data_IF_680892890436
#
_entry.id   IF_680892890436
#
_cell.length_a   1.000
_cell.length_b   1.000
_cell.length_c   1.000
_cell.angle_alpha   90.00
_cell.angle_beta   90.00
_cell.angle_gamma   90.00
#
_symmetry.space_group_name_H-M   'P 1'
#
loop_
_entity.id
_entity.type
_entity.pdbx_description
1 polymer ?
#
# COMPACT_ATOMS: atom_id res chain seq x y z
N UNK A 1 27.41 0.39 47.28
CA UNK A 1 25.74 0.59 47.27
C UNK A 1 25.48 1.96 46.26
N UNK A 2 26.23 1.55 44.89
CA UNK A 2 26.02 2.26 43.88
C UNK A 2 24.92 2.23 42.56
N UNK A 3 23.88 1.00 42.68
CA UNK A 3 23.67 0.62 41.90
C UNK A 3 21.73 1.05 41.88
N UNK A 4 21.37 2.26 42.63
CA UNK A 4 20.12 2.40 42.86
C UNK A 4 20.22 3.87 42.33
N UNK A 5 20.79 4.98 42.04
CA UNK A 5 21.02 6.17 41.64
C UNK A 5 21.13 6.34 39.76
N UNK A 6 21.35 4.92 39.30
CA UNK A 6 20.99 5.15 37.84
C UNK A 6 19.32 4.47 37.54
N UNK A 7 19.08 3.49 38.13
CA UNK A 7 17.54 2.95 38.17
C UNK A 7 16.46 4.32 37.84
N UNK A 8 16.05 5.18 38.85
CA UNK A 8 15.80 6.40 39.19
C UNK A 8 15.36 7.19 37.79
N UNK A 9 16.84 7.19 37.06
CA UNK A 9 16.72 8.07 35.99
C UNK A 9 16.26 7.32 34.38
N UNK A 10 16.83 6.14 34.86
CA UNK A 10 17.02 4.99 33.54
C UNK A 10 15.07 4.45 33.00
N UNK A 11 14.54 4.41 34.65
CA UNK A 11 13.16 3.78 34.27
C UNK A 11 12.27 5.22 33.16
N UNK A 12 12.24 6.04 33.31
CA UNK A 12 11.77 7.34 32.74
C UNK A 12 12.31 7.78 31.64
N UNK A 13 13.49 7.35 31.19
CA UNK A 13 14.66 7.47 29.64
C UNK A 13 13.93 6.35 28.88
N UNK A 14 13.71 5.18 29.30
CA UNK A 14 13.12 4.10 28.51
C UNK A 14 11.99 4.48 28.34
N UNK A 15 11.35 4.78 29.14
CA UNK A 15 9.60 5.12 28.67
C UNK A 15 9.95 5.98 27.60
N UNK A 16 10.44 7.20 27.84
CA UNK A 16 10.59 8.15 27.06
C UNK A 16 10.98 7.82 25.61
N UNK A 17 11.73 6.88 25.76
CA UNK A 17 12.18 6.34 23.88
C UNK A 17 11.31 5.62 23.50
N UNK A 18 10.69 4.88 24.38
CA UNK A 18 9.66 3.76 24.06
C UNK A 18 8.39 5.08 23.18
N UNK A 19 8.37 5.92 23.97
CA UNK A 19 7.12 6.77 23.45
C UNK A 19 7.46 7.19 22.08
N UNK A 20 8.69 7.51 22.17
CA UNK A 20 9.35 8.46 20.83
C UNK A 20 9.50 7.20 19.80
N UNK A 21 10.00 6.05 19.96
CA UNK A 21 9.80 4.79 19.14
C UNK A 21 8.43 4.97 18.39
N UNK A 22 7.13 4.71 19.15
CA UNK A 22 5.93 4.37 18.87
C UNK A 22 5.46 5.38 17.82
N UNK A 23 5.69 6.99 18.65
CA UNK A 23 5.23 8.32 17.68
C UNK A 23 5.92 8.17 16.05
N UNK A 24 7.17 8.26 16.08
CA UNK A 24 8.55 7.43 14.75
C UNK A 24 7.46 6.25 13.94
N UNK A 25 6.52 5.38 14.58
CA UNK A 25 6.62 4.39 14.37
C UNK A 25 5.06 4.69 13.18
N UNK A 26 4.56 5.09 14.19
CA UNK A 26 2.83 5.89 13.90
C UNK A 26 3.42 7.11 12.69
N UNK A 27 4.02 7.73 12.99
CA UNK A 27 4.47 9.28 12.24
C UNK A 27 4.76 8.48 10.83
N UNK A 28 5.68 7.72 10.50
CA UNK A 28 6.49 6.97 9.99
C UNK A 28 5.50 6.44 8.82
N UNK A 29 4.53 5.24 9.53
CA UNK A 29 3.36 5.04 8.89
C UNK A 29 2.33 5.89 7.99
N UNK A 30 2.31 6.72 8.52
CA UNK A 30 1.44 8.41 8.09
C UNK A 30 1.99 8.89 6.96
N UNK A 31 3.44 9.21 7.12
CA UNK A 31 3.87 9.69 6.09
C UNK A 31 5.16 8.75 5.12
N UNK A 32 4.63 7.30 5.07
CA UNK A 32 4.46 6.62 3.69
C UNK A 32 3.30 6.40 3.06
N UNK A 33 2.37 6.79 3.33
CA UNK A 33 0.99 6.96 2.48
C UNK A 33 0.97 8.43 1.65
N UNK A 34 2.23 9.45 2.32
CA UNK A 34 2.99 10.61 1.34
C UNK A 34 3.93 10.94 0.35
N UNK A 35 4.90 9.45 0.46
CA UNK A 35 5.20 8.85 -0.84
C UNK A 35 5.45 7.92 -1.80
N UNK A 36 3.81 7.81 -1.64
CA UNK A 36 3.49 7.07 -2.78
C UNK A 36 2.91 8.20 -3.58
N UNK A 37 3.61 8.50 -4.70
CA UNK A 37 3.60 8.90 -6.29
C UNK A 37 3.85 7.54 -6.90
N UNK A 38 2.72 6.41 -6.72
CA UNK A 38 3.47 5.68 -7.27
C UNK A 38 2.12 4.78 -6.55
N UNK A 39 1.12 4.69 -5.73
CA UNK A 39 -0.02 4.07 -5.51
C UNK A 39 -0.82 4.59 -5.68
N UNK A 40 -1.08 5.66 -6.69
CA UNK A 40 -2.23 5.73 -7.55
C UNK A 40 -2.43 4.58 -9.32
N UNK A 41 -1.26 3.90 -9.55
CA UNK A 41 -0.72 3.46 -10.51
C UNK A 41 -1.19 1.64 -10.06
N UNK A 42 -0.46 0.87 -8.97
CA UNK A 42 -0.92 -0.19 -8.21
C UNK A 42 -2.49 -0.75 -8.47
N UNK A 43 -3.68 0.37 -7.93
CA UNK A 43 -5.05 0.12 -7.90
C UNK A 43 -5.33 0.18 -9.09
N UNK A 44 -4.81 1.06 -10.61
CA UNK A 44 -5.04 1.10 -11.65
C UNK A 44 -4.71 0.23 -12.65
N UNK A 45 -3.36 -0.52 -12.50
CA UNK A 45 -2.89 -2.18 -13.00
C UNK A 45 -3.68 -2.93 -12.53
N UNK A 46 -3.59 -3.15 -10.89
CA UNK A 46 -5.14 -3.91 -11.05
C UNK A 46 -5.98 -4.24 -11.18
N UNK A 47 -6.88 -2.78 -11.69
CA UNK A 47 -8.09 -2.90 -12.31
C UNK A 47 -8.05 -3.16 -14.09
N UNK A 48 -6.52 -2.45 -14.75
CA UNK A 48 -6.58 -2.67 -15.82
C UNK A 48 -6.96 -4.82 -15.98
N UNK A 49 -5.42 -5.12 -15.49
CA UNK A 49 -5.02 -6.36 -15.35
C UNK A 49 -6.82 -7.53 -15.01
N UNK A 50 -7.49 -6.59 -14.61
CA UNK A 50 -9.17 -7.55 -14.12
C UNK A 50 -9.55 -7.26 -15.41
N UNK A 51 -9.54 -5.89 -15.61
CA UNK A 51 -10.76 -5.16 -16.99
C UNK A 51 -10.52 -6.33 -18.43
N UNK A 52 -8.92 -6.64 -18.94
CA UNK A 52 -9.05 -7.74 -19.38
C UNK A 52 -9.33 -8.83 -19.12
N UNK A 53 -9.46 -9.54 -18.08
CA UNK A 53 -9.60 -10.42 -18.16
C UNK A 53 -11.05 -10.90 -18.09
N UNK A 54 -11.71 -9.96 -17.65
CA UNK A 54 -13.56 -10.14 -17.95
C UNK A 54 -13.67 -9.66 -19.17
N UNK A 55 -12.85 -9.39 -20.12
CA UNK A 55 -13.41 -9.08 -21.88
C UNK A 55 -13.08 -10.27 -22.20
N UNK A 56 -12.14 -10.90 -21.60
CA UNK A 56 -11.37 -12.51 -22.34
C UNK A 56 -12.76 -13.49 -21.79
N UNK A 57 -13.16 -13.53 -20.74
CA UNK A 57 -14.44 -14.13 -20.25
C UNK A 57 -16.07 -14.01 -21.37
N UNK A 58 -15.90 -13.00 -21.57
CA UNK A 58 -17.42 -12.28 -22.18
C UNK A 58 -17.01 -12.89 -23.67
N UNK A 59 -15.68 -12.79 -24.29
CA UNK A 59 -15.07 -12.86 -25.48
C UNK A 59 -15.37 -14.57 -25.86
N UNK A 60 -15.28 -15.49 -24.78
CA UNK A 60 -15.06 -16.81 -24.81
C UNK A 60 -16.78 -17.40 -24.75
N UNK A 61 -17.82 -16.35 -23.77
CA UNK A 61 -18.94 -16.49 -23.72
C UNK A 61 -19.73 -16.29 -24.93
N UNK A 62 -18.96 -15.85 -26.28
CA UNK A 62 -19.37 -15.18 -27.07
C UNK A 62 -20.32 -13.73 -27.01
N UNK A 63 -20.53 -13.20 -26.06
CA UNK A 63 -21.14 -11.88 -25.51
C UNK A 63 -21.08 -11.02 -26.32
N UNK A 64 -19.56 -10.74 -26.77
CA UNK A 64 -18.74 -9.38 -27.29
C UNK A 64 -18.59 -10.00 -29.17
N UNK A 65 -18.05 -9.28 -30.14
CA UNK A 65 -17.29 -9.68 -31.05
C UNK A 65 -15.83 -9.64 -30.70
N UNK A 66 -15.17 -10.15 -32.32
CA UNK A 66 -14.03 -9.98 -31.72
C UNK A 66 -13.39 -8.69 -31.91
N UNK A 67 -14.06 -7.79 -33.16
CA UNK A 67 -13.66 -6.45 -33.23
C UNK A 67 -14.14 -5.53 -32.05
N UNK A 68 -15.08 -5.93 -31.01
CA UNK A 68 -15.29 -4.81 -29.95
C UNK A 68 -14.21 -5.59 -28.59
N UNK A 69 -13.39 -7.28 -28.54
CA UNK A 69 -12.82 -6.99 -27.52
C UNK A 69 -11.86 -6.07 -27.92
N UNK A 70 -11.04 -6.20 -29.20
CA UNK A 70 -9.63 -5.54 -29.64
C UNK A 70 -10.10 -4.02 -29.44
N UNK A 71 -10.63 -3.34 -29.83
CA UNK A 71 -11.38 -2.05 -29.35
C UNK A 71 -10.90 -1.74 -27.81
N UNK A 72 -11.81 -2.42 -27.59
CA UNK A 72 -11.68 -2.09 -25.68
C UNK A 72 -10.17 -2.88 -24.85
N UNK A 73 -9.41 -3.60 -25.77
CA UNK A 73 -7.95 -3.95 -25.19
C UNK A 73 -6.96 -2.90 -25.68
N UNK A 74 -7.27 -2.14 -27.12
CA UNK A 74 -6.55 -1.48 -27.23
C UNK A 74 -6.60 0.15 -26.34
N UNK A 75 -7.84 0.59 -26.00
CA UNK A 75 -8.34 1.47 -24.95
C UNK A 75 -7.63 1.31 -23.50
N UNK A 76 -7.37 0.04 -23.52
CA UNK A 76 -6.80 -0.75 -21.33
C UNK A 76 -5.58 -0.75 -21.89
N UNK A 77 -4.20 -0.72 -23.02
CA UNK A 77 -3.09 -0.72 -22.73
C UNK A 77 -2.45 0.52 -23.11
#
# INVERSE_FOLDING_TARGET
MWFGWGFMFLGPFCLVLIAVAIYYVITSASRRESCSAHTGNQQQRYYSGRAIEILKERYAKGEITKEQYRQMKEELQ
#
